data_IF_723051427021
#
_entry.id   IF_723051427021
#
_cell.length_a   1.000
_cell.length_b   1.000
_cell.length_c   1.000
_cell.angle_alpha   90.00
_cell.angle_beta   90.00
_cell.angle_gamma   90.00
#
_symmetry.space_group_name_H-M   'P 1'
#
loop_
_entity.id
_entity.type
_entity.pdbx_description
1 polymer ?
#
# COMPACT_ATOMS: atom_id res chain seq x y z
N UNK A 1 6.54 4.59 0.29
CA UNK A 1 7.44 3.83 -0.89
C UNK A 1 6.55 3.67 -2.51
N UNK A 2 5.09 3.01 -1.88
CA UNK A 2 4.15 2.99 -3.32
C UNK A 2 4.04 4.71 -3.91
N UNK A 3 3.83 5.87 -3.54
CA UNK A 3 4.07 6.65 -3.84
C UNK A 3 5.07 7.49 -4.92
N UNK A 4 6.24 7.24 -4.76
CA UNK A 4 7.53 6.94 -5.01
C UNK A 4 8.14 6.10 -6.16
N UNK A 5 7.78 5.39 -6.12
CA UNK A 5 7.17 3.81 -6.97
C UNK A 5 6.25 4.40 -8.25
N UNK A 6 5.55 5.16 -8.13
CA UNK A 6 4.76 5.58 -9.16
C UNK A 6 5.32 6.93 -10.10
N UNK A 7 5.78 7.70 -9.10
CA UNK A 7 6.71 8.99 -9.85
C UNK A 7 8.06 8.03 -10.45
N UNK A 8 8.70 7.37 -10.55
CA UNK A 8 9.67 7.16 -10.46
C UNK A 8 9.70 6.23 -12.01
N UNK A 9 7.99 5.22 -11.85
CA UNK A 9 7.84 4.45 -13.54
C UNK A 9 7.06 5.24 -14.33
N UNK A 10 6.44 6.24 -13.51
CA UNK A 10 5.30 7.50 -14.29
C UNK A 10 4.16 6.42 -14.89
N UNK A 11 3.97 5.78 -13.82
CA UNK A 11 2.79 4.18 -13.92
C UNK A 11 2.05 4.60 -12.66
N UNK A 12 1.16 3.95 -12.51
CA UNK A 12 0.03 3.39 -11.56
C UNK A 12 0.78 2.47 -10.54
N UNK A 13 1.26 2.77 -9.71
CA UNK A 13 1.77 1.85 -8.24
C UNK A 13 0.68 1.17 -7.38
N UNK A 14 0.81 0.18 -6.92
CA UNK A 14 -0.21 0.03 -5.82
C UNK A 14 0.63 -0.33 -4.80
N UNK A 15 -0.09 -0.54 -3.64
CA UNK A 15 0.17 -1.00 -1.97
C UNK A 15 -0.89 -1.86 -1.43
N UNK A 16 0.04 -3.29 -1.51
CA UNK A 16 -1.33 -4.19 -1.50
C UNK A 16 -1.01 -4.45 0.09
N UNK A 17 -2.34 -4.56 1.28
CA UNK A 17 -2.22 -4.53 2.85
C UNK A 17 -2.97 -6.20 2.57
N UNK A 18 -2.51 -6.84 2.75
CA UNK A 18 -3.04 -8.52 3.21
C UNK A 18 -2.70 -8.48 4.54
N UNK A 19 -3.85 -8.27 4.91
CA UNK A 19 -4.32 -8.67 6.70
C UNK A 19 -4.04 -9.96 6.75
N UNK A 20 -4.29 -11.17 5.99
CA UNK A 20 -4.23 -12.50 6.70
C UNK A 20 -3.07 -12.79 6.60
N UNK A 21 -2.09 -12.70 5.60
CA UNK A 21 -1.06 -13.01 6.18
C UNK A 21 -0.48 -12.15 6.61
N UNK A 22 -0.51 -11.21 7.13
CA UNK A 22 0.28 -9.99 7.50
C UNK A 22 1.34 -9.65 6.61
N UNK A 23 1.05 -9.47 5.09
CA UNK A 23 2.05 -8.85 4.04
C UNK A 23 1.45 -7.57 3.92
N UNK A 24 2.69 -6.61 3.47
CA UNK A 24 2.35 -5.65 2.86
C UNK A 24 3.68 -5.54 1.86
N UNK A 25 3.32 -5.51 0.04
CA UNK A 25 4.14 -5.05 -0.79
C UNK A 25 3.69 -4.20 -1.89
N UNK A 26 4.82 -3.71 -2.34
CA UNK A 26 4.22 -2.66 -3.64
C UNK A 26 4.85 -3.01 -4.96
N UNK A 27 3.68 -3.30 -5.78
CA UNK A 27 4.01 -3.18 -7.59
C UNK A 27 3.80 -2.45 -8.29
N UNK A 28 3.91 -2.21 -9.57
CA UNK A 28 4.36 -1.24 -10.56
C UNK A 28 4.11 -2.04 -11.92
N UNK A 29 3.39 -1.59 -12.79
CA UNK A 29 3.99 -2.02 -14.23
C UNK A 29 4.97 -1.81 -14.57
N UNK A 30 5.93 -2.12 -14.90
CA UNK A 30 7.52 -2.11 -14.89
C UNK A 30 7.72 -2.31 -16.88
N UNK A 31 6.97 -2.92 -17.55
CA UNK A 31 6.81 -3.62 -18.54
C UNK A 31 6.45 -2.45 -19.72
N UNK A 32 5.42 -1.43 -18.98
CA UNK A 32 4.65 -0.79 -20.03
C UNK A 32 3.43 -1.53 -20.58
N UNK A 33 3.46 -2.70 -20.17
CA UNK A 33 2.49 -3.63 -21.51
C UNK A 33 1.53 -3.88 -20.45
N UNK A 34 1.47 -3.71 -19.08
CA UNK A 34 0.49 -4.10 -18.19
C UNK A 34 0.98 -5.03 -17.30
N UNK A 35 2.09 -5.59 -17.63
CA UNK A 35 2.99 -6.30 -16.04
C UNK A 35 3.42 -5.91 -14.90
N UNK A 36 3.10 -6.31 -13.88
CA UNK A 36 3.18 -5.63 -12.82
C UNK A 36 3.89 -7.08 -12.28
N UNK A 37 5.65 -5.69 -11.65
CA UNK A 37 6.12 -6.57 -10.99
C UNK A 37 5.97 -5.96 -9.38
N UNK A 38 6.70 -6.62 -8.38
CA UNK A 38 6.93 -6.12 -6.81
C UNK A 38 8.29 -5.67 -7.00
N UNK A 39 8.00 -4.23 -6.65
CA UNK A 39 8.99 -3.07 -6.39
C UNK A 39 9.77 -3.37 -5.12
N UNK A 40 11.05 -3.84 -5.10
CA UNK A 40 11.80 -4.02 -3.36
C UNK A 40 11.47 -5.02 -2.80
N UNK A 41 11.05 -5.07 -1.60
CA UNK A 41 10.99 -6.09 -0.42
C UNK A 41 9.13 -6.11 0.04
N UNK A 42 8.78 -7.44 0.35
CA UNK A 42 7.91 -7.82 0.72
C UNK A 42 7.96 -7.69 1.77
N UNK A 43 7.60 -6.87 3.07
CA UNK A 43 7.21 -6.95 4.47
C UNK A 43 6.23 -8.30 5.08
N UNK A 44 6.95 -9.12 5.50
CA UNK A 44 6.10 -10.07 6.34
C UNK A 44 6.14 -9.50 7.59
N UNK A 45 4.67 -9.31 7.73
CA UNK A 45 4.81 -8.94 9.77
C UNK A 45 4.44 -9.69 10.38
N UNK A 46 3.85 -11.23 9.90
CA UNK A 46 3.37 -11.87 10.63
C UNK A 46 4.63 -12.95 11.18
N UNK A 47 5.91 -13.29 10.69
CA UNK A 47 6.89 -13.65 11.19
C UNK A 47 7.71 -12.77 12.18
N UNK A 48 6.87 -11.52 12.48
CA UNK A 48 7.25 -10.46 13.71
C UNK A 48 6.09 -10.14 14.80
N UNK A 49 5.34 -11.10 14.51
CA UNK A 49 4.20 -11.38 15.43
C UNK A 49 3.27 -10.20 15.61
N UNK A 50 3.32 -9.16 14.53
CA UNK A 50 2.36 -7.93 14.14
C UNK A 50 1.27 -8.35 13.37
N UNK A 51 0.02 -8.05 14.02
CA UNK A 51 -1.61 -8.21 13.45
C UNK A 51 -1.64 -7.52 12.55
N UNK A 52 -2.26 -7.28 11.28
CA UNK A 52 -2.75 -6.03 10.52
C UNK A 52 -4.29 -6.02 10.52
N UNK A 53 -4.63 -4.91 10.61
CA UNK A 53 -6.06 -4.78 10.34
C UNK A 53 -6.45 -3.66 9.41
N UNK A 54 -7.83 -3.80 8.73
CA UNK A 54 -7.80 -2.09 7.26
C UNK A 54 -7.58 -2.39 6.30
N UNK A 55 -7.72 -3.77 6.06
CA UNK A 55 -7.31 -4.42 4.40
C UNK A 55 -7.39 -3.49 3.14
N UNK A 56 -7.33 -2.86 2.47
CA UNK A 56 -7.03 -2.40 1.31
C UNK A 56 -6.08 -2.45 0.20
N UNK A 57 -5.94 -2.06 -1.05
CA UNK A 57 -5.28 -1.71 -2.21
C UNK A 57 -5.19 -0.09 -2.24
N UNK A 58 -3.75 0.42 -2.09
CA UNK A 58 -3.42 1.68 -1.97
C UNK A 58 -2.94 1.99 -3.47
N UNK A 59 -3.90 2.69 -4.08
CA UNK A 59 -3.34 3.15 -5.33
C UNK A 59 -2.34 4.62 -5.50
N UNK A 60 -1.15 5.23 -6.14
CA UNK A 60 -1.02 6.08 -6.48
C UNK A 60 -0.79 6.24 -8.39
N UNK A 61 -1.31 7.43 -8.61
CA UNK A 61 -1.07 7.32 -10.16
C UNK A 61 0.29 7.71 -10.89
N UNK A 62 0.55 8.02 -11.30
CA UNK A 62 1.68 8.46 -12.46
C UNK A 62 3.05 9.64 -11.67
N UNK A 63 1.55 10.65 -11.21
CA UNK A 63 1.78 12.40 -10.36
C UNK A 63 1.96 12.03 -8.64
N UNK A 64 1.95 10.54 -8.03
CA UNK A 64 1.71 10.21 -7.07
C UNK A 64 1.03 10.58 -6.24
N UNK A 65 -0.46 11.01 -6.89
CA UNK A 65 -1.82 11.26 -6.21
C UNK A 65 -2.77 9.90 -6.13
N UNK A 66 -3.46 9.84 -4.52
CA UNK A 66 -4.17 8.87 -4.82
C UNK A 66 -4.94 8.73 -5.57
N UNK A 67 -5.18 7.32 -6.17
CA UNK A 67 -6.17 6.73 -7.78
C UNK A 67 -7.17 6.00 -6.78
N UNK A 68 -8.67 6.37 -7.04
CA UNK A 68 -9.54 5.63 -6.09
C UNK A 68 -10.62 4.46 -6.87
N UNK A 69 -10.40 4.41 -8.45
CA UNK A 69 -10.68 4.11 -10.01
C UNK A 69 -10.64 2.20 -9.40
N UNK A 70 -11.34 1.56 -10.13
CA UNK A 70 -11.36 0.24 -10.31
C UNK A 70 -10.99 -0.81 -8.80
N UNK A 71 -10.11 -1.94 -8.27
CA UNK A 71 -9.98 -2.33 -7.51
C UNK A 71 -9.41 -1.22 -6.05
N UNK A 72 -8.74 -0.31 -6.80
CA UNK A 72 -8.12 1.15 -5.47
C UNK A 72 -8.76 1.27 -4.53
N UNK A 73 -8.83 1.65 -3.17
CA UNK A 73 -9.58 1.84 -2.31
C UNK A 73 -9.94 3.25 -2.45
N UNK A 74 -11.29 3.22 -2.22
CA UNK A 74 -11.70 5.08 -2.41
C UNK A 74 -12.02 5.20 -1.10
N UNK A 75 -11.97 6.99 -0.82
CA UNK A 75 -11.68 7.12 0.28
C UNK A 75 -10.74 7.41 1.23
N UNK A 76 -10.33 8.05 2.44
CA UNK A 76 -9.54 7.32 3.55
C UNK A 76 -9.19 6.16 3.65
N UNK A 77 -8.38 5.77 3.94
CA UNK A 77 -7.86 4.35 4.30
C UNK A 77 -7.22 4.10 5.78
N UNK A 78 -7.59 3.45 7.22
CA UNK A 78 -7.04 3.05 8.07
C UNK A 78 -6.72 1.90 8.49
N UNK A 79 -5.44 2.15 8.90
CA UNK A 79 -4.49 0.47 8.63
C UNK A 79 -3.92 0.24 10.36
N UNK A 80 -4.39 -0.68 10.76
CA UNK A 80 -3.94 -0.89 12.38
C UNK A 80 -2.70 -1.81 12.44
N UNK A 81 -1.70 -1.75 13.36
CA UNK A 81 -0.57 -2.40 12.92
C UNK A 81 -0.80 -2.67 14.92
N UNK A 82 -0.97 -4.27 15.39
CA UNK A 82 -1.00 -4.59 16.47
C UNK A 82 0.21 -5.85 17.13
N UNK A 83 1.07 -5.52 17.70
CA UNK A 83 2.58 -6.53 18.41
C UNK A 83 1.61 -6.63 19.94
N UNK A 84 1.26 -7.49 20.38
CA UNK A 84 0.84 -7.44 21.92
C UNK A 84 -0.16 -6.60 22.23
N UNK A 85 0.42 -5.53 23.16
CA UNK A 85 -0.67 -4.08 23.41
C UNK A 85 -0.45 -3.28 23.02
N UNK A 86 0.49 -3.21 21.99
CA UNK A 86 0.54 -2.10 21.27
C UNK A 86 0.15 -2.13 20.19
N UNK A 87 -0.64 -0.87 20.02
CA UNK A 87 -1.31 -0.47 18.29
C UNK A 87 -1.03 0.73 18.02
N UNK A 88 -0.05 1.02 16.98
CA UNK A 88 -0.22 2.17 15.99
C UNK A 88 -1.13 2.02 14.48
N UNK A 89 -1.89 3.11 14.52
CA UNK A 89 -2.72 3.28 13.24
C UNK A 89 -1.92 4.17 12.43
N UNK A 90 -2.13 3.70 11.31
CA UNK A 90 -1.96 4.43 9.80
C UNK A 90 -2.91 5.26 9.38
N UNK A 91 -2.98 6.61 8.98
CA UNK A 91 -4.34 6.81 7.96
C UNK A 91 -3.82 6.98 6.76
N UNK A 92 -4.54 6.68 5.79
CA UNK A 92 -3.88 7.20 4.49
C UNK A 92 -5.03 8.17 3.81
N UNK A 93 -4.98 9.11 3.72
CA UNK A 93 -6.00 10.08 2.95
C UNK A 93 -6.57 9.77 1.65
N UNK A 94 -7.51 10.52 0.87
CA UNK A 94 -8.20 10.54 -0.01
C UNK A 94 -7.07 11.07 -1.15
N UNK A 95 -5.52 12.09 -0.58
CA UNK A 95 -4.88 12.60 -1.33
C UNK A 95 -3.88 12.22 -1.12
N UNK A 96 -3.84 10.55 -0.68
CA UNK A 96 -2.28 9.84 -0.41
C UNK A 96 -1.75 10.69 0.17
N UNK A 97 -2.02 11.59 1.55
CA UNK A 97 -1.29 11.92 2.93
C UNK A 97 -0.97 10.52 3.69
N UNK A 98 -0.12 10.07 3.91
CA UNK A 98 -0.10 9.49 5.12
C UNK A 98 0.25 10.21 7.02
N UNK A 99 -0.71 9.95 7.41
CA UNK A 99 -0.79 10.40 9.01
C UNK A 99 -0.62 8.85 9.57
N UNK A 100 0.37 9.76 10.92
CA UNK A 100 0.58 8.63 12.17
C UNK A 100 0.64 9.44 13.33
#
# INVERSE_FOLDING_TARGET
MARSTALRFGRQSQLHIDTVAARLWVDVDTSGTGVRDTVGFVHDLAAQGVKVSGAGLLCFDARGLAATGGSCQSGSLTVQFRQGSNVASLQVTTLGKVLR
#
